data_IF_996912114237
#
_entry.id   IF_996912114237
#
_cell.length_a   1.000
_cell.length_b   1.000
_cell.length_c   1.000
_cell.angle_alpha   90.00
_cell.angle_beta   90.00
_cell.angle_gamma   90.00
#
_symmetry.space_group_name_H-M   'P 1'
#
loop_
_entity.id
_entity.type
_entity.pdbx_description
1 polymer ?
#
# COMPACT_ATOMS: atom_id res chain seq x y z
N UNK A 1 -31.51 -73.67 -18.01
CA UNK A 1 -31.26 -72.12 -18.73
C UNK A 1 -32.51 -70.87 -18.66
N UNK A 2 -33.32 -71.48 -18.30
CA UNK A 2 -34.63 -70.57 -18.52
C UNK A 2 -34.71 -69.78 -17.12
N UNK A 3 -33.70 -70.16 -16.03
CA UNK A 3 -33.63 -69.49 -14.31
C UNK A 3 -32.70 -68.65 -14.51
N UNK A 4 -31.89 -68.76 -14.75
CA UNK A 4 -30.70 -67.74 -14.33
C UNK A 4 -30.96 -66.07 -15.11
N UNK A 5 -32.46 -66.50 -15.98
CA UNK A 5 -32.32 -65.21 -17.12
C UNK A 5 -33.60 -63.95 -15.50
N UNK A 6 -33.85 -64.79 -14.72
CA UNK A 6 -34.84 -64.35 -13.73
C UNK A 6 -34.74 -63.74 -12.47
N UNK A 7 -33.50 -64.54 -12.13
CA UNK A 7 -32.70 -63.76 -11.54
C UNK A 7 -31.64 -62.33 -11.09
N UNK A 8 -31.27 -61.86 -12.14
CA UNK A 8 -31.07 -60.94 -13.29
C UNK A 8 -31.37 -60.06 -13.15
N UNK A 9 -33.10 -60.07 -13.62
CA UNK A 9 -34.18 -59.35 -13.78
C UNK A 9 -34.55 -58.50 -12.33
N UNK A 10 -34.75 -59.72 -11.24
CA UNK A 10 -35.26 -58.80 -9.76
C UNK A 10 -34.00 -58.09 -8.80
N UNK A 11 -32.49 -58.61 -9.52
CA UNK A 11 -31.58 -57.58 -9.27
C UNK A 11 -32.01 -56.17 -9.76
N UNK A 12 -31.70 -56.05 -11.23
CA UNK A 12 -32.33 -54.93 -11.73
C UNK A 12 -33.14 -54.41 -11.15
N UNK A 13 -34.34 -54.59 -11.09
CA UNK A 13 -35.24 -54.06 -10.39
C UNK A 13 -35.00 -53.47 -8.91
N UNK A 14 -34.37 -54.30 -8.48
CA UNK A 14 -34.30 -53.67 -6.64
C UNK A 14 -32.95 -52.55 -7.48
N UNK A 15 -32.05 -52.13 -8.23
CA UNK A 15 -31.50 -51.17 -8.03
C UNK A 15 -32.60 -50.01 -8.83
N UNK A 16 -32.80 -50.65 -10.00
CA UNK A 16 -33.91 -49.20 -10.39
C UNK A 16 -34.46 -48.89 -9.35
N UNK A 17 -35.62 -49.63 -8.02
CA UNK A 17 -36.09 -48.80 -7.25
C UNK A 17 -35.12 -47.80 -6.33
N UNK A 18 -33.81 -48.37 -6.06
CA UNK A 18 -33.14 -47.52 -5.17
C UNK A 18 -32.49 -46.19 -5.75
N UNK A 19 -32.38 -46.41 -7.14
CA UNK A 19 -32.19 -45.32 -7.83
C UNK A 19 -33.57 -44.64 -8.07
N UNK A 20 -34.60 -44.95 -7.80
CA UNK A 20 -36.03 -43.99 -7.85
C UNK A 20 -35.62 -43.77 -6.66
N UNK A 21 -35.76 -43.97 -5.27
CA UNK A 21 -35.77 -43.43 -3.80
C UNK A 21 -34.76 -41.92 -3.98
N UNK A 22 -33.49 -42.52 -4.76
CA UNK A 22 -32.11 -41.56 -4.18
C UNK A 22 -32.58 -40.24 -4.82
N UNK A 23 -33.27 -39.82 -6.72
CA UNK A 23 -33.64 -39.73 -6.96
C UNK A 23 -34.72 -38.91 -6.41
N UNK A 24 -35.77 -39.35 -5.84
CA UNK A 24 -36.79 -38.23 -4.85
C UNK A 24 -36.33 -37.80 -3.56
N UNK A 25 -35.46 -38.35 -3.04
CA UNK A 25 -34.87 -37.83 -2.20
C UNK A 25 -34.23 -36.64 -2.22
N UNK A 26 -33.13 -36.64 -3.48
CA UNK A 26 -31.98 -35.04 -4.33
C UNK A 26 -32.67 -34.54 -4.51
N UNK A 27 -34.13 -34.54 -5.05
CA UNK A 27 -35.00 -33.80 -5.84
C UNK A 27 -35.90 -32.90 -4.69
N UNK A 28 -35.93 -33.33 -3.32
CA UNK A 28 -36.59 -32.55 -2.07
C UNK A 28 -35.24 -31.69 -1.22
N UNK A 29 -34.06 -32.73 -1.28
CA UNK A 29 -33.16 -31.35 -0.59
C UNK A 29 -32.63 -30.52 -1.87
N UNK A 30 -32.30 -30.93 -2.73
CA UNK A 30 -32.07 -29.77 -3.67
C UNK A 30 -33.53 -28.44 -3.93
N UNK A 31 -34.51 -28.98 -3.37
CA UNK A 31 -35.60 -27.97 -3.23
C UNK A 31 -35.88 -27.25 -2.08
N UNK A 32 -35.15 -27.69 -1.05
CA UNK A 32 -34.95 -27.45 0.35
C UNK A 32 -33.63 -25.89 0.48
N UNK A 33 -32.95 -26.76 -0.19
CA UNK A 33 -31.05 -25.70 -0.67
C UNK A 33 -32.24 -24.32 -1.23
N UNK A 34 -32.76 -24.57 -2.08
CA UNK A 34 -33.20 -23.36 -3.12
C UNK A 34 -34.45 -22.55 -1.83
N UNK A 35 -34.52 -23.05 -1.03
CA UNK A 35 -35.85 -22.36 -0.60
C UNK A 35 -35.22 -21.59 0.86
N UNK A 36 -34.01 -22.27 1.48
CA UNK A 36 -32.93 -21.70 2.09
C UNK A 36 -32.47 -20.15 1.57
N UNK A 37 -31.75 -20.60 -0.11
CA UNK A 37 -30.92 -19.24 -0.96
C UNK A 37 -32.12 -18.40 -0.60
N UNK A 38 -32.92 -18.66 -1.28
CA UNK A 38 -34.34 -17.79 -1.17
C UNK A 38 -34.28 -16.68 0.09
N UNK A 39 -34.53 -17.51 1.47
CA UNK A 39 -34.47 -16.72 2.48
C UNK A 39 -33.72 -16.47 2.70
N UNK A 40 -32.37 -16.71 2.38
CA UNK A 40 -31.14 -15.40 2.55
C UNK A 40 -31.32 -14.75 1.94
N UNK A 41 -31.39 -14.78 0.49
CA UNK A 41 -31.13 -13.53 -0.21
C UNK A 41 -32.67 -12.77 0.51
N UNK A 42 -33.59 -13.09 0.73
CA UNK A 42 -34.37 -11.81 1.32
C UNK A 42 -34.20 -11.29 3.04
N UNK A 43 -33.27 -11.73 3.52
CA UNK A 43 -32.91 -11.17 4.66
C UNK A 43 -31.29 -10.27 4.85
N UNK A 44 -30.94 -11.05 3.70
CA UNK A 44 -29.41 -10.04 3.08
C UNK A 44 -30.28 -8.72 2.18
N UNK A 45 -31.32 -8.74 1.36
CA UNK A 45 -31.86 -7.34 0.85
C UNK A 45 -32.33 -6.73 2.05
N UNK A 46 -32.91 -7.02 3.11
CA UNK A 46 -33.58 -6.62 4.20
C UNK A 46 -32.07 -5.24 5.03
N UNK A 47 -31.14 -6.33 5.55
CA UNK A 47 -30.12 -6.35 5.98
C UNK A 47 -29.41 -4.98 4.71
N UNK A 48 -29.33 -5.37 3.66
CA UNK A 48 -28.86 -4.01 2.63
C UNK A 48 -29.79 -2.66 2.99
N UNK A 49 -31.11 -2.80 2.96
CA UNK A 49 -32.14 -1.50 3.02
C UNK A 49 -31.81 -0.90 4.05
N UNK A 50 -31.82 -1.24 5.15
CA UNK A 50 -31.22 -0.75 6.76
C UNK A 50 -30.42 -0.52 6.94
N UNK A 51 -29.03 -0.59 6.00
CA UNK A 51 -27.88 -0.32 6.11
C UNK A 51 -27.99 1.09 5.08
N UNK A 52 -28.72 1.03 4.19
CA UNK A 52 -29.14 2.33 3.24
C UNK A 52 -29.75 3.06 4.08
N UNK A 53 -30.90 3.01 4.82
CA UNK A 53 -31.41 4.16 5.18
C UNK A 53 -30.63 4.74 6.21
N UNK A 54 -29.95 3.77 7.34
CA UNK A 54 -28.95 4.46 8.33
C UNK A 54 -27.90 5.37 7.37
N UNK A 55 -27.92 5.18 5.96
CA UNK A 55 -26.56 5.84 5.32
C UNK A 55 -27.51 7.07 4.95
N UNK A 56 -28.94 7.36 4.49
CA UNK A 56 -29.14 8.13 4.33
C UNK A 56 -29.60 9.47 5.24
N UNK A 57 -29.53 8.71 6.83
CA UNK A 57 -29.79 9.36 7.74
C UNK A 57 -29.06 10.32 8.18
N UNK A 58 -27.64 9.49 7.89
CA UNK A 58 -26.66 10.11 8.22
C UNK A 58 -25.95 10.92 7.40
N UNK A 59 -26.71 11.13 6.36
CA UNK A 59 -26.17 11.86 5.38
C UNK A 59 -27.15 13.61 5.39
N UNK A 60 -28.23 13.34 5.74
CA UNK A 60 -28.92 14.16 5.79
C UNK A 60 -28.62 15.32 7.09
N UNK A 61 -27.75 14.82 8.43
CA UNK A 61 -27.00 16.00 9.37
C UNK A 61 -25.96 16.52 8.75
N UNK A 62 -25.52 16.41 7.36
CA UNK A 62 -23.98 16.78 6.56
C UNK A 62 -24.61 17.70 5.23
N UNK A 63 -25.56 18.38 5.66
CA UNK A 63 -25.78 19.60 4.46
C UNK A 63 -25.10 21.21 5.07
N UNK A 64 -24.11 21.41 5.35
CA UNK A 64 -23.36 22.40 5.87
C UNK A 64 -21.51 21.87 5.00
N UNK A 65 -21.84 22.44 3.78
CA UNK A 65 -20.63 22.31 3.10
C UNK A 65 -19.31 22.97 3.64
N UNK A 66 -18.45 22.34 4.47
CA UNK A 66 -16.98 22.47 4.03
C UNK A 66 -16.30 21.04 3.52
N UNK A 67 -14.66 21.67 2.84
CA UNK A 67 -14.45 20.64 1.96
C UNK A 67 -13.38 19.51 3.19
N UNK A 68 -13.70 18.56 3.37
CA UNK A 68 -12.91 17.55 4.19
C UNK A 68 -11.84 16.94 3.82
N UNK A 69 -11.06 17.31 3.90
CA UNK A 69 -9.64 16.76 4.03
C UNK A 69 -9.50 15.19 4.49
N UNK A 70 -9.27 14.18 3.67
CA UNK A 70 -9.32 13.28 4.19
C UNK A 70 -8.62 13.03 5.79
N UNK A 71 -9.51 12.54 6.63
CA UNK A 71 -9.08 11.92 8.26
C UNK A 71 -7.57 11.34 8.24
N UNK A 72 -6.83 11.60 6.79
CA UNK A 72 -5.69 10.85 6.54
C UNK A 72 -5.28 11.75 6.10
N UNK A 73 -5.24 12.58 5.38
CA UNK A 73 -4.95 14.00 4.80
C UNK A 73 -4.69 14.87 5.94
N UNK A 74 -5.26 14.76 7.03
CA UNK A 74 -5.62 15.54 8.05
C UNK A 74 -4.41 15.62 8.96
N UNK A 75 -4.60 13.80 9.38
CA UNK A 75 -2.95 13.25 9.95
C UNK A 75 -2.24 13.55 9.34
N UNK A 76 -1.97 13.63 8.02
CA UNK A 76 -0.19 13.67 7.30
C UNK A 76 -0.13 15.63 7.42
N UNK A 77 -1.20 16.57 7.47
CA UNK A 77 -0.95 17.71 7.41
C UNK A 77 -0.80 18.52 9.03
N UNK A 78 -1.39 17.70 9.42
CA UNK A 78 -0.83 18.13 11.36
C UNK A 78 0.05 17.53 11.55
N UNK A 79 0.78 16.39 10.89
CA UNK A 79 2.39 15.78 11.42
C UNK A 79 3.50 16.60 10.65
N UNK A 80 2.82 17.29 9.49
CA UNK A 80 3.59 18.45 8.49
C UNK A 80 4.19 19.14 9.44
N UNK A 81 2.87 19.96 9.95
CA UNK A 81 2.78 21.16 11.01
C UNK A 81 3.70 20.89 12.29
N UNK A 82 3.04 20.09 12.57
CA UNK A 82 4.23 18.88 13.90
C UNK A 82 5.46 18.74 13.95
N UNK A 83 5.72 18.51 12.48
CA UNK A 83 7.72 18.60 11.76
C UNK A 83 8.08 19.81 11.96
N UNK A 84 7.17 20.88 11.31
CA UNK A 84 7.98 22.19 10.75
C UNK A 84 8.13 22.62 11.84
N UNK A 85 7.36 22.97 12.93
CA UNK A 85 7.87 23.95 14.14
C UNK A 85 8.80 23.52 14.91
N UNK A 86 9.09 22.32 15.23
CA UNK A 86 9.65 21.90 16.20
C UNK A 86 11.12 21.75 15.76
N UNK A 87 11.84 22.25 14.40
CA UNK A 87 13.44 22.34 14.16
C UNK A 87 13.44 23.84 13.80
N UNK A 88 11.96 24.74 13.33
CA UNK A 88 12.11 26.12 12.92
C UNK A 88 12.33 27.11 14.73
N UNK A 89 12.13 26.22 15.45
CA UNK A 89 11.91 27.33 16.92
C UNK A 89 13.15 27.05 17.64
N UNK A 90 13.63 26.04 17.80
CA UNK A 90 15.29 25.66 18.26
C UNK A 90 16.29 26.23 17.31
N UNK A 91 16.23 27.80 16.99
CA UNK A 91 17.59 28.31 16.39
C UNK A 91 17.71 29.45 17.14
N UNK A 92 16.96 29.94 18.37
CA UNK A 92 17.17 30.55 19.45
C UNK A 92 17.44 30.36 20.85
N UNK A 93 19.12 29.99 20.78
CA UNK A 93 20.33 30.13 21.76
C UNK A 93 20.08 28.94 22.27
N UNK A 94 21.34 28.23 22.15
CA UNK A 94 22.00 27.32 22.46
C UNK A 94 21.42 25.97 22.69
N UNK A 95 20.44 25.51 21.67
CA UNK A 95 19.86 23.91 21.53
C UNK A 95 20.78 23.49 20.62
N UNK A 96 21.65 22.18 21.48
CA UNK A 96 22.76 21.68 20.52
C UNK A 96 21.58 19.96 20.34
N UNK A 97 20.65 19.94 20.89
CA UNK A 97 19.54 18.78 20.19
C UNK A 97 19.34 17.96 21.68
N UNK A 98 19.32 16.81 21.41
CA UNK A 98 18.84 15.88 22.02
C UNK A 98 20.06 14.88 22.35
N UNK A 99 20.80 14.50 23.39
CA UNK A 99 22.41 13.64 23.34
C UNK A 99 21.63 11.97 22.91
N UNK A 100 22.50 11.83 21.81
CA UNK A 100 21.53 11.17 21.24
C UNK A 100 23.07 9.07 21.73
N UNK A 101 23.45 9.26 22.42
CA UNK A 101 24.46 8.32 23.43
C UNK A 101 23.94 7.66 24.48
N UNK A 102 22.75 8.94 25.17
CA UNK A 102 22.20 8.25 26.33
C UNK A 102 20.25 8.08 25.88
N UNK A 103 19.62 7.70 27.13
CA UNK A 103 18.63 7.19 26.63
C UNK A 103 17.69 8.30 26.47
N UNK A 104 16.31 8.32 26.06
CA UNK A 104 15.73 9.17 25.96
C UNK A 104 14.97 10.00 27.55
N UNK A 105 14.83 9.01 28.53
CA UNK A 105 14.73 9.07 29.95
C UNK A 105 16.20 9.60 30.84
N UNK A 106 17.15 9.92 30.19
CA UNK A 106 18.29 10.41 30.70
C UNK A 106 17.97 12.00 31.28
N UNK A 107 18.65 12.77 32.17
CA UNK A 107 18.18 13.64 32.71
C UNK A 107 18.25 15.02 31.98
N UNK A 108 20.14 15.09 30.93
CA UNK A 108 19.86 15.52 29.94
C UNK A 108 18.83 15.57 28.88
N UNK A 109 18.09 14.37 28.77
CA UNK A 109 17.14 14.54 27.80
C UNK A 109 15.68 14.87 28.47
N UNK A 110 15.61 14.60 29.38
CA UNK A 110 14.33 14.99 30.35
C UNK A 110 14.54 16.62 30.52
N UNK A 111 15.00 17.38 30.82
CA UNK A 111 15.61 18.59 30.52
C UNK A 111 15.53 19.35 29.62
N UNK A 112 16.16 19.00 28.42
CA UNK A 112 15.78 19.27 26.95
C UNK A 112 13.92 19.56 26.56
N UNK A 113 13.35 17.71 26.86
CA UNK A 113 12.24 18.08 26.40
C UNK A 113 11.58 19.27 27.93
N UNK A 114 11.95 19.29 28.45
CA UNK A 114 11.22 20.53 29.75
C UNK A 114 11.33 21.77 29.01
N UNK A 115 12.19 21.92 28.76
CA UNK A 115 12.67 23.45 28.29
C UNK A 115 11.54 23.71 26.95
N UNK A 116 11.36 22.95 26.13
CA UNK A 116 10.50 22.54 24.92
C UNK A 116 9.36 22.75 25.18
N UNK A 117 8.49 21.93 25.82
CA UNK A 117 7.53 22.31 26.44
C UNK A 117 7.49 23.37 27.07
N UNK A 118 7.85 24.32 28.13
CA UNK A 118 7.77 25.62 28.49
C UNK A 118 7.49 26.39 27.67
N UNK A 119 9.03 26.18 25.95
CA UNK A 119 8.65 26.99 24.95
C UNK A 119 7.83 27.20 23.98
N UNK A 120 6.59 25.75 23.88
CA UNK A 120 5.61 25.93 23.61
C UNK A 120 4.57 26.43 24.10
N UNK A 121 4.64 26.55 25.34
CA UNK A 121 3.86 27.12 25.87
C UNK A 121 3.73 28.82 26.31
N UNK A 122 5.01 29.06 26.01
CA UNK A 122 5.00 30.48 26.29
C UNK A 122 4.82 31.00 24.92
N UNK A 123 4.72 30.26 24.05
CA UNK A 123 4.27 30.92 21.91
C UNK A 123 2.81 31.15 22.39
N UNK A 124 2.66 30.26 22.87
CA UNK A 124 0.44 30.49 23.38
C UNK A 124 0.00 31.26 24.18
N UNK A 125 0.81 32.24 25.05
CA UNK A 125 0.71 32.51 26.01
C UNK A 125 0.05 32.49 27.55
N UNK A 126 0.86 30.76 27.35
CA UNK A 126 1.01 30.02 28.40
C UNK A 126 -0.06 28.64 28.52
N UNK A 127 0.30 27.76 29.24
CA UNK A 127 0.04 26.40 29.29
C UNK A 127 -1.68 26.56 28.56
N UNK A 128 -2.31 27.11 29.42
CA UNK A 128 -3.74 27.92 29.34
C UNK A 128 -4.73 27.94 27.79
N UNK A 129 -3.84 28.63 27.04
CA UNK A 129 -3.84 28.97 26.16
C UNK A 129 -3.54 28.12 25.01
N UNK A 130 -2.52 27.18 25.51
CA UNK A 130 -1.65 26.16 24.65
C UNK A 130 -3.06 25.25 24.14
N UNK A 131 -3.26 24.59 22.45
CA UNK A 131 -3.83 23.76 22.12
C UNK A 131 -3.30 21.98 22.43
N UNK A 132 -2.31 22.06 23.07
CA UNK A 132 -1.51 20.83 23.22
C UNK A 132 -1.39 20.58 24.78
N UNK A 133 -1.48 19.55 25.44
CA UNK A 133 -0.93 19.14 26.61
C UNK A 133 0.35 18.78 26.88
N UNK A 134 0.94 18.54 27.88
CA UNK A 134 2.15 18.20 28.21
C UNK A 134 2.39 16.74 27.62
N UNK A 135 1.77 15.65 27.88
CA UNK A 135 2.06 14.62 27.30
C UNK A 135 2.11 14.47 25.73
N UNK A 136 0.94 15.45 25.36
CA UNK A 136 0.86 15.50 23.56
C UNK A 136 2.12 15.99 23.04
N UNK A 137 2.89 16.69 24.05
CA UNK A 137 4.08 17.31 23.51
C UNK A 137 5.09 16.68 23.60
N UNK A 138 5.25 15.63 24.85
CA UNK A 138 6.39 14.67 25.78
C UNK A 138 6.21 13.55 24.59
N UNK A 139 5.20 13.05 24.23
CA UNK A 139 4.63 12.03 23.20
C UNK A 139 5.57 12.23 22.04
N UNK A 140 5.09 13.50 21.47
CA UNK A 140 5.85 14.03 20.37
C UNK A 140 7.27 14.02 19.75
N UNK A 141 8.00 14.49 21.15
CA UNK A 141 9.32 14.49 21.57
C UNK A 141 9.95 13.14 21.44
N UNK A 142 9.68 12.64 22.47
CA UNK A 142 10.23 11.05 22.35
C UNK A 142 10.00 10.16 21.46
N UNK A 143 8.98 10.39 20.39
CA UNK A 143 8.68 9.69 19.06
C UNK A 143 9.82 10.74 17.97
N UNK A 144 10.04 12.04 18.37
CA UNK A 144 11.30 12.97 17.26
C UNK A 144 12.33 12.04 17.71
N UNK A 145 12.98 12.06 19.14
CA UNK A 145 14.40 11.82 19.49
C UNK A 145 14.44 9.75 19.12
N UNK A 146 13.75 9.54 19.05
CA UNK A 146 14.06 7.89 18.85
C UNK A 146 13.91 7.70 16.92
N UNK A 147 13.57 8.69 16.54
CA UNK A 147 14.20 8.97 15.08
C UNK A 147 15.21 9.22 14.85
N UNK A 148 15.95 10.22 15.74
CA UNK A 148 17.15 10.60 15.59
C UNK A 148 18.24 10.06 15.90
N UNK A 149 17.70 9.31 17.34
CA UNK A 149 18.89 8.15 17.75
C UNK A 149 18.90 6.84 16.90
N UNK A 150 18.22 6.63 16.20
CA UNK A 150 17.88 5.69 15.25
C UNK A 150 18.88 5.99 14.22
N UNK A 151 19.12 6.89 13.40
CA UNK A 151 19.52 7.89 12.57
C UNK A 151 21.29 7.87 13.20
N UNK A 152 21.31 8.44 14.02
CA UNK A 152 22.92 8.59 14.64
C UNK A 152 23.05 7.16 14.79
N UNK A 153 22.61 5.99 15.17
CA UNK A 153 23.09 4.62 14.92
C UNK A 153 23.32 4.22 14.05
N UNK A 154 22.92 4.82 12.80
CA UNK A 154 22.79 4.35 11.61
C UNK A 154 24.15 4.93 11.05
N UNK A 155 24.47 6.18 11.28
CA UNK A 155 26.01 7.04 10.56
C UNK A 155 27.23 6.50 11.69
N UNK A 156 26.91 6.07 12.80
CA UNK A 156 28.14 5.85 13.78
C UNK A 156 28.39 4.45 13.20
N UNK A 157 27.18 3.46 12.77
CA UNK A 157 27.43 1.97 12.27
C UNK A 157 27.87 2.35 10.95
N UNK A 158 28.07 3.27 10.35
CA UNK A 158 28.89 3.73 8.50
C UNK A 158 27.57 3.30 8.04
N UNK A 159 26.04 2.46 8.07
CA UNK A 159 24.86 1.78 7.50
C UNK A 159 24.24 3.26 7.00
N UNK A 160 24.46 4.52 7.20
CA UNK A 160 23.33 5.50 6.81
C UNK A 160 23.07 5.53 5.58
N UNK A 161 24.34 5.89 5.23
CA UNK A 161 23.93 5.98 3.15
C UNK A 161 23.82 4.85 2.29
N UNK A 162 24.09 3.63 3.16
CA UNK A 162 23.29 2.18 2.77
C UNK A 162 21.80 2.15 2.81
N UNK A 163 21.63 2.68 4.20
CA UNK A 163 20.21 2.61 4.24
C UNK A 163 19.02 3.64 3.09
N UNK A 164 19.50 5.00 3.37
CA UNK A 164 19.11 5.78 2.24
C UNK A 164 19.08 5.20 0.99
N UNK A 165 19.98 4.84 0.60
CA UNK A 165 20.24 4.41 -0.82
C UNK A 165 19.47 3.34 -0.94
N UNK A 166 19.11 2.28 -0.10
CA UNK A 166 18.27 1.58 0.18
C UNK A 166 16.45 1.70 -0.11
N UNK A 167 16.34 2.72 0.92
CA UNK A 167 15.03 3.54 1.04
C UNK A 167 14.82 3.96 -0.14
N UNK A 168 15.38 4.78 -0.80
CA UNK A 168 15.13 5.54 -1.82
C UNK A 168 14.66 4.46 -3.34
N UNK A 169 15.60 3.36 -3.20
CA UNK A 169 15.40 2.31 -4.33
C UNK A 169 14.19 1.63 -3.90
N UNK A 170 13.59 1.14 -2.84
CA UNK A 170 12.58 0.66 -2.32
C UNK A 170 11.16 1.39 -3.19
N UNK A 171 11.63 2.86 -2.86
CA UNK A 171 10.68 4.11 -2.99
C UNK A 171 10.16 4.24 -4.26
N UNK A 172 11.20 4.19 -5.08
CA UNK A 172 10.89 3.97 -6.06
C UNK A 172 10.06 3.00 -7.10
N UNK A 173 10.56 2.10 -6.25
CA UNK A 173 9.77 0.53 -7.02
C UNK A 173 8.69 0.49 -6.68
N UNK A 174 7.66 1.28 -5.20
CA UNK A 174 6.46 1.42 -5.01
C UNK A 174 5.74 2.26 -5.32
N UNK A 175 6.31 3.74 -6.26
CA UNK A 175 5.96 4.71 -6.89
C UNK A 175 5.59 3.24 -8.68
N UNK A 176 6.98 2.92 -9.12
CA UNK A 176 6.59 1.87 -10.02
C UNK A 176 5.53 1.61 -10.74
N UNK A 177 5.35 0.66 -9.40
CA UNK A 177 3.82 -0.53 -9.06
C UNK A 177 2.63 0.65 -9.27
N UNK A 178 3.19 1.82 -8.39
CA UNK A 178 1.63 2.94 -8.23
C UNK A 178 0.89 3.08 -9.74
N UNK A 179 1.83 3.87 -9.98
CA UNK A 179 1.79 4.27 -11.75
C UNK A 179 0.97 3.04 -12.49
N UNK A 180 1.62 2.06 -12.32
CA UNK A 180 0.87 1.06 -13.28
C UNK A 180 -0.16 0.44 -13.22
N UNK A 181 -0.43 0.62 -11.69
CA UNK A 181 -1.92 0.29 -11.02
C UNK A 181 -2.70 1.28 -11.64
N UNK A 182 -2.69 2.61 -11.00
CA UNK A 182 -3.29 3.52 -11.90
C UNK A 182 -3.96 3.26 -13.51
N UNK A 183 -2.29 3.32 -14.10
CA UNK A 183 -2.53 2.74 -15.86
C UNK A 183 -3.61 2.09 -16.03
N UNK A 184 -3.87 0.82 -15.03
CA UNK A 184 -4.92 -0.01 -15.52
C UNK A 184 -6.06 0.98 -15.84
N UNK A 185 -6.49 1.80 -14.97
CA UNK A 185 -7.56 2.49 -15.27
C UNK A 185 -7.95 3.09 -16.43
N UNK A 186 -6.68 3.49 -17.15
CA UNK A 186 -6.44 4.06 -18.18
C UNK A 186 -6.45 3.85 -19.62
N UNK A 187 -6.09 1.96 -19.64
CA UNK A 187 -6.12 1.53 -20.81
C UNK A 187 -7.19 0.35 -21.11
N UNK A 188 -7.44 0.96 -22.50
CA UNK A 188 -8.59 0.19 -23.22
C UNK A 188 -8.29 -1.22 -23.82
N UNK A 189 -8.03 -2.14 -22.62
CA UNK A 189 -7.92 -3.95 -22.88
C UNK A 189 -9.49 -4.34 -21.91
N UNK A 190 -9.88 -5.35 -22.64
CA UNK A 190 -10.41 -6.49 -21.97
C UNK A 190 -10.44 -6.87 -20.66
N UNK A 191 -11.42 -7.25 -19.93
CA UNK A 191 -11.26 -7.50 -18.46
C UNK A 191 -10.40 -8.76 -18.25
N UNK A 192 -10.73 -9.36 -19.07
CA UNK A 192 -9.74 -10.46 -19.01
C UNK A 192 -8.44 -10.14 -18.44
N UNK A 193 -7.80 -9.76 -19.57
CA UNK A 193 -6.46 -9.14 -20.09
C UNK A 193 -5.90 -8.06 -18.45
N UNK A 194 -6.69 -7.54 -18.13
CA UNK A 194 -6.75 -6.13 -16.93
C UNK A 194 -6.84 -7.12 -15.78
N UNK A 195 -7.36 -8.07 -15.72
CA UNK A 195 -7.62 -9.22 -14.49
C UNK A 195 -5.83 -9.99 -14.62
N UNK A 196 -5.78 -10.51 -15.66
CA UNK A 196 -4.28 -11.04 -15.61
C UNK A 196 -3.06 -10.33 -15.09
N UNK A 197 -3.03 -9.20 -16.17
CA UNK A 197 -1.87 -8.01 -15.52
C UNK A 197 -2.34 -7.66 -14.33
N UNK A 198 -3.24 -7.18 -13.66
CA UNK A 198 -3.23 -6.69 -12.45
C UNK A 198 -2.50 -7.60 -11.43
N UNK A 199 -3.04 -8.73 -11.55
CA UNK A 199 -2.44 -10.16 -10.63
C UNK A 199 -0.74 -10.46 -10.54
N UNK A 200 -0.37 -9.54 -11.40
CA UNK A 200 1.42 -9.74 -12.13
C UNK A 200 1.43 -8.35 -11.37
N UNK A 201 1.23 -7.05 -11.19
CA UNK A 201 1.41 -6.10 -10.37
C UNK A 201 1.47 -6.67 -9.04
N UNK A 202 2.95 -6.48 -8.81
CA UNK A 202 3.42 -7.11 -7.23
C UNK A 202 4.69 -5.91 -7.47
N UNK A 203 4.75 -5.90 -6.18
CA UNK A 203 6.24 -5.10 -5.61
C UNK A 203 7.60 -6.01 -5.86
N UNK A 204 7.27 -7.22 -5.57
CA UNK A 204 8.23 -8.06 -6.09
C UNK A 204 8.71 -8.47 -7.62
N UNK A 205 7.47 -8.31 -8.31
CA UNK A 205 7.82 -8.19 -10.14
C UNK A 205 8.11 -6.91 -10.31
N UNK A 206 8.61 -6.14 -9.70
CA UNK A 206 9.04 -4.79 -10.08
C UNK A 206 10.29 -4.59 -10.25
N UNK A 207 10.92 -4.12 -11.70
CA UNK A 207 12.30 -3.88 -11.87
C UNK A 207 13.11 -2.88 -10.87
N UNK A 208 14.30 -3.18 -10.42
CA UNK A 208 14.91 -2.12 -9.63
C UNK A 208 15.40 -1.22 -9.94
N UNK A 209 15.93 -0.30 -9.93
CA UNK A 209 16.29 1.02 -10.37
C UNK A 209 17.30 1.84 -9.60
N UNK A 210 18.68 1.78 -10.16
CA UNK A 210 19.63 2.52 -9.64
C UNK A 210 19.60 3.94 -10.06
N UNK A 211 19.81 5.02 -9.00
CA UNK A 211 20.63 6.73 -9.26
C UNK A 211 21.54 6.48 -10.61
N UNK A 212 21.62 7.13 -11.45
CA UNK A 212 22.67 7.76 -12.53
C UNK A 212 22.60 9.31 -12.17
N UNK A 213 24.30 10.02 -12.56
CA UNK A 213 24.38 11.04 -12.23
C UNK A 213 25.56 11.68 -11.92
N UNK A 214 25.35 12.97 -12.58
CA UNK A 214 27.00 13.63 -13.02
C UNK A 214 27.23 13.81 -11.60
N UNK A 215 28.49 14.75 -11.54
CA UNK A 215 28.86 15.39 -9.97
C UNK A 215 29.01 16.87 -10.50
N UNK A 216 28.07 17.42 -9.55
CA UNK A 216 27.65 18.66 -9.65
C UNK A 216 29.05 19.83 -9.07
N UNK A 217 29.48 21.15 -9.69
CA UNK A 217 30.41 21.68 -9.47
C UNK A 217 30.15 21.98 -7.89
N UNK A 218 29.71 21.52 -7.09
CA UNK A 218 30.22 21.84 -5.71
C UNK A 218 30.32 20.16 -5.13
N UNK A 219 30.69 19.28 -5.49
CA UNK A 219 30.99 17.76 -5.48
C UNK A 219 29.36 16.91 -4.81
N UNK A 220 28.34 17.51 -5.06
CA UNK A 220 27.10 16.90 -5.22
C UNK A 220 26.89 15.91 -6.05
N UNK A 221 25.78 14.43 -6.07
CA UNK A 221 25.93 13.87 -6.92
C UNK A 221 24.12 14.37 -7.85
N UNK A 222 24.21 15.07 -8.55
CA UNK A 222 23.35 15.12 -9.12
C UNK A 222 22.63 13.91 -10.23
N UNK A 223 21.33 13.85 -9.74
CA UNK A 223 20.74 12.59 -10.52
C UNK A 223 20.12 12.73 -11.90
N UNK A 224 20.71 12.47 -12.79
CA UNK A 224 20.49 12.80 -14.13
C UNK A 224 19.22 11.86 -14.94
N UNK A 225 19.41 11.08 -14.60
CA UNK A 225 18.59 9.48 -15.64
C UNK A 225 18.19 8.18 -13.99
N UNK A 226 17.49 7.42 -14.27
CA UNK A 226 17.35 6.31 -13.72
C UNK A 226 17.83 5.31 -14.38
N UNK A 227 18.48 4.09 -14.37
CA UNK A 227 19.18 2.99 -15.13
C UNK A 227 18.23 2.03 -14.31
N UNK A 228 17.47 1.09 -15.42
CA UNK A 228 16.81 0.14 -14.67
C UNK A 228 16.90 -1.66 -15.08
N UNK A 229 17.47 -1.93 -13.87
CA UNK A 229 17.83 -3.50 -14.68
C UNK A 229 16.60 -4.45 -14.60
N UNK A 230 16.60 -4.78 -15.82
CA UNK A 230 15.32 -6.20 -15.94
C UNK A 230 15.39 -7.19 -15.01
N UNK A 231 14.30 -7.44 -14.99
CA UNK A 231 14.44 -9.03 -14.24
C UNK A 231 14.79 -9.95 -15.74
N UNK A 232 15.61 -10.98 -14.95
CA UNK A 232 16.13 -12.11 -16.15
C UNK A 232 15.06 -12.86 -16.59
N UNK A 233 13.82 -12.98 -15.43
CA UNK A 233 13.17 -14.36 -15.99
C UNK A 233 11.72 -13.63 -16.20
N UNK A 234 11.75 -12.27 -16.54
CA UNK A 234 10.41 -11.46 -16.93
C UNK A 234 9.98 -11.82 -18.54
N UNK A 235 8.97 -12.56 -19.19
CA UNK A 235 8.70 -13.19 -20.38
C UNK A 235 8.44 -12.03 -20.88
N UNK A 236 8.45 -11.73 -22.04
CA UNK A 236 7.77 -10.54 -22.98
C UNK A 236 6.71 -10.19 -22.98
N UNK A 237 5.79 -11.10 -22.61
CA UNK A 237 4.18 -10.53 -22.92
C UNK A 237 4.09 -9.71 -21.98
N UNK A 238 4.90 -9.50 -20.67
CA UNK A 238 4.25 -9.24 -18.74
C UNK A 238 5.51 -8.02 -19.54
N UNK A 239 6.58 -7.76 -19.98
CA UNK A 239 7.53 -6.27 -20.60
C UNK A 239 6.37 -5.72 -21.42
N UNK A 240 5.79 -6.20 -22.51
CA UNK A 240 4.92 -5.05 -23.29
C UNK A 240 3.65 -4.42 -22.70
N UNK A 241 2.90 -5.39 -21.78
CA UNK A 241 2.08 -4.83 -20.64
C UNK A 241 2.65 -4.02 -19.89
N UNK A 242 3.89 -4.34 -19.48
CA UNK A 242 4.45 -2.90 -18.43
C UNK A 242 4.83 -1.96 -19.42
N UNK A 243 5.44 -2.05 -20.32
CA UNK A 243 5.74 -0.97 -21.31
C UNK A 243 4.31 0.11 -21.97
N UNK A 244 3.25 -0.88 -21.95
CA UNK A 244 1.97 -0.20 -22.08
C UNK A 244 1.12 0.63 -20.68
N UNK A 245 1.29 0.38 -19.99
CA UNK A 245 1.09 1.04 -18.90
C UNK A 245 1.94 1.94 -18.41
N UNK A 246 2.89 1.97 -18.99
CA UNK A 246 4.14 3.08 -18.30
C UNK A 246 3.77 3.90 -19.70
N UNK A 247 3.70 3.77 -20.91
CA UNK A 247 3.01 4.20 -21.77
C UNK A 247 1.31 5.75 -21.90
N UNK A 248 0.57 4.39 -21.31
CA UNK A 248 -0.78 5.25 -20.50
C UNK A 248 -0.82 6.03 -19.60
N UNK A 249 0.47 5.53 -18.60
CA UNK A 249 0.67 7.17 -17.73
C UNK A 249 0.62 8.20 -17.92
N UNK A 250 2.09 7.73 -18.65
CA UNK A 250 3.21 9.01 -19.09
C UNK A 250 2.06 9.77 -20.42
N UNK A 251 0.92 9.64 -20.96
CA UNK A 251 0.00 10.13 -21.58
C UNK A 251 -0.82 11.19 -20.90
N UNK A 252 -1.01 10.66 -19.60
CA UNK A 252 -2.04 11.17 -18.93
C UNK A 252 -1.41 12.17 -17.91
N UNK A 253 -0.27 12.09 -17.77
CA UNK A 253 0.88 13.34 -17.11
C UNK A 253 0.37 14.90 -18.08
N UNK A 254 0.04 15.38 -17.12
CA UNK A 254 0.45 17.32 -17.32
C UNK A 254 1.81 17.74 -18.19
N UNK A 255 1.92 18.15 -19.23
CA UNK A 255 3.20 19.05 -19.43
C UNK A 255 4.02 19.23 -18.17
N UNK A 256 3.85 20.26 -17.40
CA UNK A 256 4.59 20.52 -16.31
C UNK A 256 4.91 19.19 -15.15
N UNK A 257 4.15 17.96 -15.08
CA UNK A 257 4.44 16.71 -14.53
C UNK A 257 5.39 15.84 -15.29
N UNK A 258 5.06 15.80 -16.45
CA UNK A 258 6.13 14.75 -17.50
C UNK A 258 7.20 15.45 -17.60
N UNK A 259 7.41 17.32 -17.11
CA UNK A 259 9.03 17.48 -17.81
C UNK A 259 9.56 17.06 -15.92
N UNK A 260 8.74 16.82 -15.16
CA UNK A 260 9.58 16.60 -13.75
C UNK A 260 9.94 15.33 -14.35
N UNK A 261 9.49 14.47 -14.51
CA UNK A 261 10.23 12.77 -15.24
C UNK A 261 11.17 12.57 -15.43
N UNK A 262 12.12 12.20 -14.37
CA UNK A 262 13.38 11.69 -14.93
C UNK A 262 13.99 10.51 -15.64
N UNK A 263 14.46 10.60 -16.87
CA UNK A 263 14.89 9.65 -17.59
C UNK A 263 14.79 8.58 -17.49
N UNK A 264 14.40 7.34 -17.99
CA UNK A 264 14.80 6.19 -17.65
C UNK A 264 15.50 5.21 -18.64
N UNK A 265 16.46 4.84 -18.69
CA UNK A 265 17.53 3.87 -19.59
C UNK A 265 17.37 2.59 -19.23
N UNK A 266 17.74 1.66 -20.28
CA UNK A 266 18.11 0.16 -19.59
C UNK A 266 19.37 0.21 -19.18
N UNK A 267 19.60 -0.41 -18.02
CA UNK A 267 20.79 -0.96 -17.47
C UNK A 267 21.43 -1.84 -18.20
N UNK A 268 22.85 -1.91 -18.17
CA UNK A 268 23.34 -3.01 -18.88
C UNK A 268 23.48 -4.40 -18.15
N UNK A 269 22.90 -4.60 -16.92
CA UNK A 269 23.45 -5.58 -16.05
C UNK A 269 21.74 -6.03 -15.95
N UNK A 270 21.43 -7.33 -15.70
CA UNK A 270 20.12 -7.81 -15.57
C UNK A 270 20.15 -7.58 -13.63
N UNK A 271 18.91 -7.70 -12.99
CA UNK A 271 18.39 -7.57 -12.01
C UNK A 271 18.50 -8.80 -11.05
N UNK A 272 19.10 -9.42 -9.98
CA UNK A 272 19.28 -10.29 -9.25
C UNK A 272 18.16 -10.60 -8.79
N UNK A 273 16.87 -10.48 -8.56
CA UNK A 273 15.81 -10.83 -7.99
C UNK A 273 15.16 -11.93 -8.86
N UNK A 274 14.60 -12.66 -7.91
CA UNK A 274 14.15 -14.21 -8.12
C UNK A 274 12.94 -14.03 -8.52
N UNK A 275 12.15 -14.95 -9.41
CA UNK A 275 11.02 -15.19 -9.44
C UNK A 275 10.21 -15.07 -8.32
N UNK A 276 8.94 -14.43 -8.23
CA UNK A 276 8.38 -14.35 -6.61
C UNK A 276 7.33 -15.47 -6.67
N UNK A 277 7.17 -16.08 -5.29
CA UNK A 277 6.30 -17.71 -5.49
C UNK A 277 5.02 -17.32 -6.06
N UNK A 278 4.56 -18.23 -6.96
CA UNK A 278 3.18 -18.81 -7.68
C UNK A 278 3.19 -17.62 -8.65
N UNK A 279 4.27 -17.68 -9.53
CA UNK A 279 4.12 -16.14 -10.90
C UNK A 279 3.38 -16.89 -11.63
N UNK A 280 2.85 -16.54 -12.35
CA UNK A 280 1.34 -16.87 -13.44
C UNK A 280 3.05 -17.37 -14.75
N UNK A 281 3.02 -18.32 -14.84
CA UNK A 281 4.06 -18.81 -16.41
C UNK A 281 3.71 -18.01 -17.45
N UNK A 282 2.67 -17.54 -18.12
CA UNK A 282 2.47 -16.66 -19.01
C UNK A 282 3.26 -15.41 -18.87
N UNK A 283 3.86 -14.81 -18.01
CA UNK A 283 4.70 -13.68 -17.18
C UNK A 283 5.80 -14.44 -17.41
N UNK A 284 6.59 -15.46 -17.25
CA UNK A 284 7.77 -15.88 -17.12
C UNK A 284 8.55 -15.84 -18.47
N UNK A 285 9.87 -16.00 -18.48
CA UNK A 285 10.41 -16.00 -19.82
C UNK A 285 10.69 -17.82 -19.57
N UNK A 286 9.51 -18.26 -20.58
CA UNK A 286 10.01 -19.86 -21.08
C UNK A 286 10.85 -19.81 -22.19
#
# INVERSE_FOLDING_TARGET
MAANLDEGRDEILVILEEISQANKTLREENKEIRNDLKKRDEENKKALADLSSQLSNRTNVQTVRTARCSPREARRQAARERRGNVPAQCRVNDFSGFYLDESVDSDNNINIVGRVVTEVYHQYGGQEKSPWCKEQIETVLRRYFLSLYEKNKQIVGRKYEAHKKTCRKNGRRRDKLTRRTMALEMVRWDQQKLGRVAEVLREDAMSSEDSDGESDENGGMKVTCYKVKRLSWEGERFTRAKKALDKAYKKSLTKRASDRVLPREEANNLSTREVPENFPEWALKI
#
